data_IF_536987834027
#
_entry.id   IF_536987834027
#
_cell.length_a   1.000
_cell.length_b   1.000
_cell.length_c   1.000
_cell.angle_alpha   90.00
_cell.angle_beta   90.00
_cell.angle_gamma   90.00
#
_symmetry.space_group_name_H-M   'P 1'
#
loop_
_entity.id
_entity.type
_entity.pdbx_description
1 polymer ?
#
# COMPACT_ATOMS: atom_id res chain seq x y z
N UNK A 1 -13.20 27.57 -2.42
CA UNK A 1 -11.76 28.08 -2.90
C UNK A 1 -11.34 28.38 -2.13
N UNK A 2 -11.23 28.41 -1.03
CA UNK A 2 -10.31 28.89 0.50
C UNK A 2 -9.12 27.43 0.53
N UNK A 3 -9.51 26.80 0.47
CA UNK A 3 -8.54 25.76 0.82
C UNK A 3 -6.95 25.50 0.22
N UNK A 4 -6.81 25.75 -1.07
CA UNK A 4 -5.46 25.78 -1.89
C UNK A 4 -4.88 27.04 -0.91
N UNK A 5 -5.04 28.17 -0.94
CA UNK A 5 -4.59 29.56 -0.08
C UNK A 5 -4.08 28.77 1.04
N UNK A 6 -4.72 28.31 1.85
CA UNK A 6 -4.59 27.45 3.19
C UNK A 6 -3.85 26.42 3.19
N UNK A 7 -4.07 25.86 2.09
CA UNK A 7 -2.88 24.92 2.15
C UNK A 7 -1.39 25.17 2.34
N UNK A 8 -1.41 25.85 1.17
CA UNK A 8 -0.25 26.76 0.29
C UNK A 8 0.71 27.44 1.52
N UNK A 9 -0.09 28.09 2.51
CA UNK A 9 0.35 28.95 3.77
C UNK A 9 1.01 28.15 4.83
N UNK A 10 0.18 26.95 5.07
CA UNK A 10 1.02 26.00 6.22
C UNK A 10 1.59 24.86 5.55
N UNK A 11 2.07 24.97 3.71
CA UNK A 11 3.00 24.30 3.60
C UNK A 11 4.27 25.30 3.09
N UNK A 12 4.17 26.55 3.42
CA UNK A 12 5.27 27.33 3.59
C UNK A 12 6.35 26.98 3.92
N UNK A 13 6.29 27.14 5.01
CA UNK A 13 7.83 26.97 6.26
C UNK A 13 8.73 25.45 5.80
N UNK A 14 7.93 24.59 5.08
CA UNK A 14 8.37 23.33 4.39
C UNK A 14 9.17 23.98 2.75
N UNK A 15 8.13 24.65 2.60
CA UNK A 15 8.45 24.77 1.04
C UNK A 15 9.71 25.79 1.03
N UNK A 16 9.88 26.68 1.90
CA UNK A 16 11.25 27.45 1.92
C UNK A 16 12.67 26.65 2.33
N UNK A 17 12.45 25.69 3.37
CA UNK A 17 13.46 25.17 3.93
C UNK A 17 13.59 24.13 2.78
N UNK A 18 13.10 23.60 1.95
CA UNK A 18 13.65 22.24 1.14
C UNK A 18 13.77 22.55 -0.60
N UNK A 19 12.96 23.72 -0.77
CA UNK A 19 13.10 24.69 -2.34
C UNK A 19 14.57 24.94 -2.51
N UNK A 20 15.21 24.32 -3.75
CA UNK A 20 16.63 24.68 -4.28
C UNK A 20 16.40 26.22 -4.67
N UNK A 21 17.35 26.79 -4.50
CA UNK A 21 17.35 28.78 -4.77
C UNK A 21 16.59 29.25 -4.04
N UNK A 22 16.22 29.10 -2.95
CA UNK A 22 15.71 29.94 -1.73
C UNK A 22 16.63 30.46 -0.80
N UNK A 23 17.28 31.64 -0.81
CA UNK A 23 18.19 32.60 -0.04
C UNK A 23 18.23 31.83 1.38
N UNK A 24 19.49 31.33 1.95
CA UNK A 24 20.30 30.90 3.16
C UNK A 24 19.19 31.51 4.16
N UNK A 25 19.04 32.95 4.37
CA UNK A 25 18.05 33.48 5.78
C UNK A 25 16.63 32.90 5.47
N UNK A 26 15.95 32.86 4.26
CA UNK A 26 14.67 32.11 4.02
C UNK A 26 14.66 30.67 4.31
N UNK A 27 15.67 30.14 3.85
CA UNK A 27 15.61 28.87 4.78
C UNK A 27 15.74 28.51 6.16
N UNK A 28 16.50 28.92 6.84
CA UNK A 28 16.81 29.11 8.19
C UNK A 28 15.05 29.72 8.75
N UNK A 29 14.96 30.68 7.95
CA UNK A 29 13.78 31.10 9.25
C UNK A 29 12.54 30.08 8.40
N UNK A 30 12.21 29.54 7.58
CA UNK A 30 11.38 28.35 6.82
C UNK A 30 12.16 26.96 8.13
N UNK A 31 13.21 26.90 8.08
CA UNK A 31 13.37 25.76 9.56
C UNK A 31 12.98 25.75 10.90
N UNK A 32 12.83 27.78 11.14
CA UNK A 32 12.63 27.72 12.39
C UNK A 32 11.31 27.50 12.85
N UNK A 33 10.22 27.62 12.08
CA UNK A 33 8.77 27.34 12.06
C UNK A 33 8.21 26.01 11.46
N UNK A 34 9.49 25.07 11.52
CA UNK A 34 8.83 23.71 11.51
C UNK A 34 8.75 22.68 12.47
N UNK A 35 7.77 22.37 13.41
CA UNK A 35 8.28 21.34 14.27
C UNK A 35 9.20 20.28 13.96
N UNK A 36 9.50 20.03 15.41
CA UNK A 36 11.34 19.55 15.49
C UNK A 36 11.05 17.65 14.82
N UNK A 37 10.11 17.21 14.64
CA UNK A 37 9.68 15.52 13.94
C UNK A 37 9.94 15.89 12.39
N UNK A 38 9.67 17.47 11.53
CA UNK A 38 9.55 17.66 10.50
C UNK A 38 10.47 18.18 10.04
N UNK A 39 11.61 19.01 10.92
CA UNK A 39 13.05 19.76 11.14
C UNK A 39 13.81 18.65 10.62
N UNK A 40 13.80 17.22 11.89
CA UNK A 40 15.09 16.63 11.74
C UNK A 40 14.71 15.71 10.36
N UNK A 41 13.67 15.32 9.61
CA UNK A 41 13.69 14.85 8.29
C UNK A 41 14.10 15.45 7.43
N UNK A 42 13.51 17.12 7.09
CA UNK A 42 14.53 17.92 6.12
C UNK A 42 15.81 17.61 6.37
N UNK A 43 16.64 17.77 7.94
CA UNK A 43 18.01 17.77 7.89
C UNK A 43 18.47 16.66 6.98
N UNK A 44 17.85 15.38 7.54
CA UNK A 44 18.28 14.27 7.08
C UNK A 44 17.79 14.11 5.48
N UNK A 45 17.34 14.96 4.97
CA UNK A 45 17.25 14.83 3.77
C UNK A 45 18.04 15.60 2.51
N UNK A 46 18.89 16.31 3.25
CA UNK A 46 20.09 16.96 2.97
C UNK A 46 21.23 16.36 3.08
N UNK A 47 21.35 15.42 3.72
CA UNK A 47 22.75 14.77 3.62
C UNK A 47 23.25 13.99 2.59
N UNK A 48 24.62 13.63 2.22
CA UNK A 48 25.24 12.95 1.20
C UNK A 48 24.60 11.37 1.15
N UNK A 49 23.70 10.88 2.67
CA UNK A 49 23.47 9.38 2.10
C UNK A 49 21.56 9.75 2.15
N UNK A 50 21.22 10.94 1.97
CA UNK A 50 19.80 10.77 1.82
C UNK A 50 18.67 10.32 1.34
N UNK A 51 19.43 10.04 0.39
CA UNK A 51 18.71 9.35 -0.69
C UNK A 51 19.00 7.88 -0.25
N UNK A 52 19.71 7.28 0.59
CA UNK A 52 19.75 5.74 0.76
C UNK A 52 18.38 5.55 1.48
N UNK A 53 17.34 6.75 2.54
CA UNK A 53 17.04 6.77 3.19
C UNK A 53 15.60 6.99 2.42
N UNK A 54 15.42 7.09 1.24
CA UNK A 54 13.66 7.69 0.48
C UNK A 54 13.25 6.09 0.09
N UNK A 55 11.97 6.19 0.14
CA UNK A 55 11.54 5.03 -0.61
C UNK A 55 12.14 4.66 -2.07
N UNK A 56 12.76 5.40 -2.56
CA UNK A 56 12.78 5.10 -3.80
C UNK A 56 14.46 3.92 -3.60
N UNK A 57 15.13 4.26 -3.13
CA UNK A 57 16.00 3.54 -2.57
C UNK A 57 16.31 2.18 -2.16
N UNK A 58 15.01 2.35 -1.28
CA UNK A 58 14.30 1.18 -0.73
C UNK A 58 13.97 -0.21 -1.82
N UNK A 59 13.60 0.64 -2.59
CA UNK A 59 12.97 -0.06 -3.54
C UNK A 59 13.82 -0.50 -4.89
N UNK A 60 14.31 -0.14 -4.97
CA UNK A 60 15.67 -0.15 -5.92
C UNK A 60 16.59 -1.87 -5.32
N UNK A 61 16.39 -1.24 -3.91
CA UNK A 61 17.45 -2.41 -3.58
C UNK A 61 16.80 -3.65 -3.36
N UNK A 62 15.27 -3.86 -3.10
CA UNK A 62 14.28 -4.66 -2.70
C UNK A 62 14.17 -5.47 -4.43
N UNK A 63 14.02 -4.55 -5.59
CA UNK A 63 14.15 -5.15 -6.61
C UNK A 63 15.58 -5.69 -6.88
N UNK A 64 16.52 -5.81 -6.17
CA UNK A 64 17.95 -6.25 -6.60
C UNK A 64 18.12 -7.42 -5.58
N UNK A 65 17.71 -7.76 -4.93
CA UNK A 65 17.69 -8.57 -3.79
C UNK A 65 16.39 -9.47 -4.06
N UNK A 66 14.62 -9.07 -4.82
CA UNK A 66 14.10 -9.79 -5.79
C UNK A 66 14.43 -10.74 -6.98
N UNK A 67 15.55 -10.29 -7.85
CA UNK A 67 15.93 -10.02 -9.02
C UNK A 67 17.13 -11.84 -8.70
N UNK A 68 17.91 -11.29 -7.05
CA UNK A 68 19.16 -12.30 -7.10
C UNK A 68 18.31 -13.62 -6.72
N UNK A 69 17.23 -13.31 -5.93
CA UNK A 69 16.45 -14.49 -5.73
C UNK A 69 14.79 -14.58 -6.10
N UNK A 70 14.46 -15.26 -7.41
CA UNK A 70 13.26 -14.12 -7.55
C UNK A 70 11.76 -15.60 -7.33
N UNK A 71 12.01 -16.61 -7.15
CA UNK A 71 11.60 -17.87 -6.86
C UNK A 71 10.60 -17.75 -5.67
N UNK A 72 11.84 -18.15 -4.76
CA UNK A 72 11.71 -18.40 -3.19
C UNK A 72 11.82 -16.98 -1.84
N UNK A 73 12.35 -16.15 -2.70
CA UNK A 73 13.01 -14.82 -1.96
C UNK A 73 13.91 -15.25 -1.12
N UNK A 74 14.45 -14.23 0.36
CA UNK A 74 15.08 -14.25 1.17
C UNK A 74 14.61 -15.06 2.18
N UNK A 75 13.36 -14.92 2.56
CA UNK A 75 12.71 -15.59 3.64
C UNK A 75 11.93 -14.19 4.45
N UNK A 76 11.08 -14.62 5.25
CA UNK A 76 10.06 -13.42 6.30
C UNK A 76 11.13 -12.31 6.86
N UNK A 77 11.05 -10.88 6.68
CA UNK A 77 11.99 -10.14 7.53
C UNK A 77 13.23 -10.07 6.77
N UNK A 78 13.42 -10.70 5.52
CA UNK A 78 14.84 -10.63 5.19
C UNK A 78 15.38 -8.96 4.54
N UNK A 79 14.24 -8.00 4.54
CA UNK A 79 14.87 -6.42 4.23
C UNK A 79 15.15 -6.02 4.96
N UNK A 80 14.47 -6.09 6.16
CA UNK A 80 14.94 -5.58 7.71
C UNK A 80 16.27 -5.96 8.44
N UNK A 81 16.74 -6.99 7.79
CA UNK A 81 18.02 -7.56 8.04
C UNK A 81 19.11 -7.07 6.82
N UNK A 82 18.74 -7.34 5.59
CA UNK A 82 19.35 -6.82 4.90
C UNK A 82 20.08 -5.44 4.11
N UNK A 83 19.08 -4.33 4.83
CA UNK A 83 18.94 -3.46 4.27
C UNK A 83 19.94 -2.35 5.19
N UNK A 84 19.85 -2.51 6.14
CA UNK A 84 21.13 -1.83 7.27
C UNK A 84 21.97 -2.00 7.07
N UNK A 85 22.50 -3.36 6.24
CA UNK A 85 23.92 -3.82 5.84
C UNK A 85 24.33 -3.00 4.57
N UNK A 86 23.39 -2.29 4.44
CA UNK A 86 23.67 -2.01 2.50
C UNK A 86 23.43 -0.72 2.82
N UNK A 87 22.80 -0.17 3.62
CA UNK A 87 22.56 1.41 4.06
C UNK A 87 22.82 2.09 5.10
N UNK A 88 24.21 1.79 5.42
CA UNK A 88 24.76 2.43 6.70
C UNK A 88 24.57 2.35 7.67
N UNK A 89 24.18 0.84 8.44
CA UNK A 89 23.31 0.48 9.73
C UNK A 89 22.10 1.13 9.94
N UNK A 90 21.56 2.02 9.03
CA UNK A 90 20.02 2.40 9.56
C UNK A 90 19.34 1.20 9.40
N UNK A 91 18.34 1.25 10.36
CA UNK A 91 17.42 -0.37 10.40
C UNK A 91 15.72 0.43 9.90
N UNK A 92 15.68 -0.30 9.06
CA UNK A 92 14.10 -0.09 8.42
C UNK A 92 13.53 -1.02 8.48
N UNK A 93 12.29 -1.41 8.90
CA UNK A 93 11.38 -2.46 9.27
C UNK A 93 11.17 -3.36 8.08
N UNK A 94 10.60 -2.55 7.05
CA UNK A 94 10.28 -3.02 5.79
C UNK A 94 10.23 -2.20 4.16
N UNK A 95 9.76 -2.94 3.32
CA UNK A 95 10.38 -2.21 1.78
C UNK A 95 9.17 -0.87 1.95
N UNK A 96 8.07 -0.57 2.47
CA UNK A 96 6.92 0.38 2.01
C UNK A 96 6.12 0.36 1.03
N UNK A 97 6.17 -1.41 0.74
CA UNK A 97 5.31 -1.62 -0.64
C UNK A 97 5.50 -3.37 -0.43
N UNK A 98 4.22 -3.45 -0.51
CA UNK A 98 3.44 -4.60 0.06
C UNK A 98 3.88 -5.70 -1.40
N UNK A 99 3.83 -5.89 -2.50
CA UNK A 99 4.26 -6.52 -3.36
C UNK A 99 5.12 -6.20 -3.31
N UNK A 100 6.66 -5.57 -3.43
CA UNK A 100 8.04 -5.55 -3.15
C UNK A 100 8.44 -6.65 -2.45
N UNK A 101 7.74 -6.43 -1.22
CA UNK A 101 8.05 -6.94 0.74
C UNK A 101 7.63 -8.49 0.60
N UNK A 102 6.74 -9.05 -0.59
CA UNK A 102 6.36 -10.41 -0.59
C UNK A 102 7.13 -11.30 -1.48
N UNK A 103 7.43 -10.20 -2.09
CA UNK A 103 8.79 -10.70 -3.59
C UNK A 103 9.75 -11.17 -2.98
N UNK A 104 10.27 -9.85 -2.08
CA UNK A 104 11.86 -10.42 -1.38
C UNK A 104 11.87 -11.51 -0.46
N UNK A 105 10.31 -11.04 0.34
CA UNK A 105 10.25 -12.18 1.77
C UNK A 105 9.97 -13.88 0.74
N UNK A 106 9.26 -14.00 -0.13
CA UNK A 106 8.88 -15.37 -0.52
C UNK A 106 8.90 -15.74 -1.93
N UNK A 107 9.13 -14.56 -2.68
CA UNK A 107 9.63 -14.96 -3.96
C UNK A 107 8.61 -14.30 -5.15
N UNK A 108 8.12 -14.25 -6.27
CA UNK A 108 7.41 -13.74 -7.15
C UNK A 108 6.65 -14.42 -7.23
N UNK A 109 6.36 -15.84 -7.33
CA UNK A 109 4.66 -16.81 -7.27
C UNK A 109 4.04 -16.35 -6.11
N UNK A 110 4.69 -16.50 -4.66
CA UNK A 110 3.48 -16.03 -4.11
C UNK A 110 2.88 -14.42 -3.89
N UNK A 111 4.27 -13.82 -4.26
CA UNK A 111 3.71 -12.09 -4.41
C UNK A 111 2.09 -12.13 -5.65
N UNK A 112 2.73 -12.77 -6.96
CA UNK A 112 1.93 -12.72 -8.25
C UNK A 112 0.29 -13.47 -7.24
N UNK A 113 0.26 -14.67 -6.38
CA UNK A 113 -1.00 -15.38 -5.93
C UNK A 113 -1.62 -14.25 -5.26
N UNK A 114 -0.71 -13.77 -4.05
CA UNK A 114 -1.53 -12.97 -3.01
C UNK A 114 -2.29 -11.61 -3.86
N UNK A 115 -1.16 -10.85 -4.79
CA UNK A 115 -1.89 -9.45 -5.21
C UNK A 115 -2.79 -9.82 -5.82
N UNK A 116 -2.46 -10.88 -6.95
CA UNK A 116 -3.48 -10.98 -8.10
C UNK A 116 -4.81 -11.62 -7.72
N UNK A 117 -4.70 -12.53 -6.82
CA UNK A 117 -6.32 -12.97 -5.59
C UNK A 117 -7.15 -11.47 -5.39
N UNK A 118 -6.18 -10.73 -4.58
CA UNK A 118 -6.63 -9.23 -4.43
C UNK A 118 -7.46 -8.45 -5.53
N UNK A 119 -6.51 -8.20 -6.45
CA UNK A 119 -6.74 -7.69 -8.13
C UNK A 119 -8.00 -8.14 -8.28
N UNK A 120 -8.17 -9.44 -8.43
CA UNK A 120 -9.38 -10.29 -9.51
C UNK A 120 -10.86 -10.44 -8.33
N UNK A 121 -10.22 -10.12 -6.97
CA UNK A 121 -11.45 -10.42 -5.94
C UNK A 121 -12.23 -8.38 -6.53
N UNK A 122 -11.49 -7.47 -6.62
CA UNK A 122 -11.50 -6.23 -6.59
C UNK A 122 -12.07 -5.91 -8.00
N UNK A 123 -11.84 -6.41 -8.67
CA UNK A 123 -12.43 -6.45 -10.39
C UNK A 123 -13.45 -7.12 -10.39
N UNK A 124 -13.44 -8.32 -9.94
CA UNK A 124 -14.96 -9.01 -10.24
C UNK A 124 -16.01 -8.50 -9.25
N UNK A 125 -16.26 -8.27 -8.41
CA UNK A 125 -16.80 -7.34 -8.05
C UNK A 125 -17.71 -6.23 -8.09
N UNK A 126 -16.65 -5.34 -9.20
CA UNK A 126 -16.92 -4.47 -9.84
C UNK A 126 -17.90 -4.50 -10.75
N UNK A 127 -17.34 -5.78 -11.66
CA UNK A 127 -18.25 -6.41 -13.07
C UNK A 127 -19.22 -7.10 -12.49
N UNK A 128 -19.20 -7.48 -11.32
CA UNK A 128 -20.94 -8.09 -11.16
C UNK A 128 -21.47 -7.23 -9.97
N UNK A 129 -21.51 -6.11 -10.99
CA UNK A 129 -22.44 -4.34 -10.58
C UNK A 129 -22.52 -3.82 -9.24
N UNK A 130 -21.41 -4.23 -8.25
CA UNK A 130 -20.99 -3.58 -6.99
C UNK A 130 -21.09 -2.04 -6.96
N UNK A 131 -20.53 -1.85 -8.18
CA UNK A 131 -20.58 0.01 -8.28
C UNK A 131 -21.65 0.38 -8.40
N UNK A 132 -23.09 -0.17 -8.92
CA UNK A 132 -24.49 0.02 -9.12
C UNK A 132 -25.24 -0.28 -7.66
N UNK A 133 -24.31 -1.06 -6.77
CA UNK A 133 -25.34 -1.11 -5.33
C UNK A 133 -25.74 0.22 -4.90
N UNK A 134 -26.38 -0.04 -3.69
CA UNK A 134 -26.52 1.19 -2.38
C UNK A 134 -25.38 1.85 -1.89
N UNK A 135 -25.66 3.09 -1.53
CA UNK A 135 -23.95 3.79 -0.54
C UNK A 135 -23.33 3.03 -0.39
N UNK A 136 -23.90 2.36 0.94
CA UNK A 136 -22.88 1.32 1.62
C UNK A 136 -22.06 0.11 1.05
N UNK A 137 -22.43 -0.55 0.11
CA UNK A 137 -21.80 -1.48 -0.98
C UNK A 137 -20.56 -0.65 -1.25
N UNK A 138 -21.07 -0.02 -2.23
CA UNK A 138 -20.27 0.79 -3.10
C UNK A 138 -18.83 1.62 -2.07
N UNK A 139 -19.10 2.21 -0.90
CA UNK A 139 -18.31 2.41 0.37
C UNK A 139 -17.49 1.08 0.58
N UNK A 140 -17.72 0.14 1.03
CA UNK A 140 -16.77 -0.91 0.99
C UNK A 140 -16.09 -1.37 -0.11
N UNK A 141 -16.91 -1.15 -1.58
CA UNK A 141 -15.96 -1.54 -2.30
C UNK A 141 -14.67 -0.64 -2.07
N UNK A 142 -15.20 0.94 -2.61
CA UNK A 142 -13.78 1.89 -2.28
C UNK A 142 -13.06 2.15 -1.01
N UNK A 143 -13.63 1.37 -0.04
CA UNK A 143 -12.59 1.18 0.98
C UNK A 143 -11.61 0.20 0.72
N UNK A 144 -11.95 -0.51 0.74
CA UNK A 144 -11.23 -2.01 0.09
C UNK A 144 -9.95 -1.31 -0.97
N UNK A 145 -10.83 -0.80 -2.17
CA UNK A 145 -9.38 -0.34 -2.99
C UNK A 145 -8.36 1.06 -2.70
N UNK A 146 -8.90 1.60 -1.39
CA UNK A 146 -8.22 2.43 -1.01
C UNK A 146 -7.27 1.79 -0.20
N UNK A 147 -7.22 0.80 0.48
CA UNK A 147 -6.68 0.08 1.62
C UNK A 147 -5.38 -1.01 0.78
N UNK A 148 -6.44 -1.24 -0.33
CA UNK A 148 -4.98 -2.05 -1.30
C UNK A 148 -4.19 -0.77 -2.10
N UNK A 149 -4.47 0.43 -2.62
CA UNK A 149 -3.42 1.42 -3.54
C UNK A 149 -2.75 2.02 -1.91
N UNK A 150 -2.98 1.93 -0.56
CA UNK A 150 -1.86 1.97 0.31
C UNK A 150 -1.16 1.46 0.54
N UNK A 151 -0.87 -0.04 0.56
CA UNK A 151 -0.22 -1.17 0.23
C UNK A 151 1.04 -0.77 -0.99
N UNK A 152 0.67 -0.09 -2.01
CA UNK A 152 1.92 0.27 -3.19
C UNK A 152 2.99 1.31 -2.44
N UNK A 153 2.65 2.12 -1.26
CA UNK A 153 3.50 2.94 -0.66
C UNK A 153 4.04 2.90 0.59
N UNK A 154 3.25 1.77 1.35
CA UNK A 154 3.38 1.94 2.92
C UNK A 154 3.03 0.18 3.17
N UNK A 155 3.04 -0.49 4.44
CA UNK A 155 2.81 -1.60 4.64
C UNK A 155 1.36 -1.57 5.99
N UNK A 156 0.40 -1.54 5.66
CA UNK A 156 -0.59 -2.17 6.72
C UNK A 156 -0.67 -2.96 7.40
N UNK A 157 -0.57 -4.13 6.55
CA UNK A 157 -0.22 -5.29 6.70
C UNK A 157 0.14 -5.46 8.38
N UNK A 158 1.50 -4.61 8.61
CA UNK A 158 1.98 -4.68 9.93
C UNK A 158 1.14 -4.05 11.19
N UNK A 159 0.22 -3.51 10.91
CA UNK A 159 -0.94 -2.91 11.91
C UNK A 159 -1.63 -4.13 12.06
N UNK A 160 -1.95 -4.72 13.21
CA UNK A 160 -2.92 -5.32 13.84
C UNK A 160 -4.61 -5.28 13.15
N UNK A 161 -4.84 -4.11 13.73
CA UNK A 161 -6.09 -2.89 12.76
C UNK A 161 -6.22 -2.95 11.75
N UNK A 162 -5.46 -2.75 11.08
CA UNK A 162 -5.27 -2.29 9.60
C UNK A 162 -5.24 -3.68 8.93
N UNK A 163 -4.31 -4.63 9.47
CA UNK A 163 -4.84 -5.97 8.86
C UNK A 163 -6.07 -6.75 8.72
N UNK A 164 -6.79 -6.34 10.47
CA UNK A 164 -8.43 -7.46 10.69
C UNK A 164 -9.28 -6.76 9.69
N UNK A 165 -8.85 -5.02 9.53
CA UNK A 165 -9.77 -4.45 8.55
C UNK A 165 -9.67 -4.84 7.13
N UNK A 166 -8.62 -5.11 7.01
CA UNK A 166 -8.13 -5.62 5.35
C UNK A 166 -8.80 -6.89 5.09
N UNK A 167 -8.66 -7.96 5.57
CA UNK A 167 -8.97 -9.07 5.83
C UNK A 167 -10.67 -9.27 5.78
N UNK A 168 -11.26 -8.37 6.92
CA UNK A 168 -12.46 -8.15 6.73
C UNK A 168 -13.58 -7.74 5.80
N UNK A 169 -12.78 -6.38 4.89
CA UNK A 169 -12.95 -5.99 3.83
C UNK A 169 -13.19 -7.01 2.46
N UNK A 170 -11.73 -7.34 2.49
CA UNK A 170 -11.79 -8.49 1.53
C UNK A 170 -12.75 -10.17 1.45
N UNK A 171 -13.04 -10.19 3.06
CA UNK A 171 -14.22 -11.26 3.01
C UNK A 171 -15.40 -10.79 2.20
N UNK A 172 -16.07 -9.52 2.82
CA UNK A 172 -17.13 -8.69 2.23
C UNK A 172 -16.80 -8.56 0.64
N UNK A 173 -16.07 -8.59 0.26
CA UNK A 173 -16.37 -8.73 -1.69
C UNK A 173 -16.44 -9.93 -1.97
N UNK A 174 -15.82 -11.03 -1.33
CA UNK A 174 -15.79 -12.84 -1.41
C UNK A 174 -17.24 -13.13 -1.27
N UNK A 175 -18.16 -12.59 -0.06
CA UNK A 175 -19.17 -12.43 0.19
C UNK A 175 -20.05 -12.48 -0.79
N UNK A 176 -19.39 -10.87 -1.34
CA UNK A 176 -20.59 -10.40 -3.01
C UNK A 176 -20.67 -11.02 -4.18
N UNK A 177 -19.44 -11.77 -4.03
CA UNK A 177 -19.42 -12.59 -5.34
C UNK A 177 -20.32 -13.68 -5.02
N UNK A 178 -20.10 -14.29 -4.34
CA UNK A 178 -20.69 -16.00 -3.96
C UNK A 178 -22.21 -15.60 -4.08
N UNK A 179 -22.50 -14.59 -3.21
CA UNK A 179 -24.17 -14.55 -3.71
C UNK A 179 -24.80 -14.05 -4.63
N UNK A 180 -23.66 -13.28 -5.92
CA UNK A 180 -23.91 -12.76 -7.19
C UNK A 180 -24.21 -14.02 -8.22
N UNK A 181 -23.70 -15.20 -7.66
CA UNK A 181 -23.62 -16.53 -7.94
C UNK A 181 -24.92 -17.31 -8.40
N UNK A 182 -25.56 -17.48 -9.76
CA UNK A 182 -27.03 -17.69 -9.90
C UNK A 182 -26.65 -19.42 -9.19
N UNK A 183 -27.98 -19.36 -7.95
CA UNK A 183 -28.05 -20.87 -7.77
C UNK A 183 -28.48 -21.91 -8.43
N UNK A 184 -26.89 -22.82 -8.34
CA UNK A 184 -26.80 -24.15 -9.39
C UNK A 184 -27.64 -25.37 -8.70
N UNK A 185 -27.55 -24.78 -7.44
CA UNK A 185 -28.63 -26.17 -6.51
C UNK A 185 -29.92 -26.46 -7.20
N UNK A 186 -30.53 -25.47 -7.45
CA UNK A 186 -31.78 -25.31 -7.98
C UNK A 186 -32.43 -25.90 -9.14
N UNK A 187 -31.18 -26.24 -9.96
CA UNK A 187 -31.45 -26.85 -11.32
C UNK A 187 -31.10 -28.42 -11.13
N UNK A 188 -30.90 -29.14 -10.15
CA UNK A 188 -30.76 -30.35 -9.42
C UNK A 188 -32.17 -31.23 -9.16
N UNK A 189 -33.23 -29.96 -8.88
CA UNK A 189 -34.83 -30.33 -8.19
C UNK A 189 -35.23 -29.98 -9.18
N UNK A 190 -35.77 -30.69 -9.95
CA UNK A 190 -36.75 -30.89 -10.95
C UNK A 190 -37.91 -32.33 -10.40
N UNK A 191 -38.68 -31.87 -9.72
CA UNK A 191 -39.53 -33.00 -9.44
C UNK A 191 -40.11 -34.07 -10.62
N UNK A 192 -39.38 -35.44 -10.87
CA UNK A 192 -39.75 -36.23 -11.10
C UNK A 192 -41.80 -36.08 -11.46
N UNK A 193 -42.10 -35.67 -12.74
CA UNK A 193 -43.85 -35.78 -12.67
C UNK A 193 -44.08 -37.13 -13.41
N UNK A 194 -44.22 -37.78 -12.01
CA UNK A 194 -45.64 -38.95 -11.94
C UNK A 194 -46.52 -38.38 -12.78
N UNK A 195 -46.93 -39.05 -14.32
CA UNK A 195 -48.34 -39.14 -14.59
C UNK A 195 -48.70 -40.09 -13.79
N UNK A 196 -50.15 -40.53 -13.43
CA UNK A 196 -50.97 -41.40 -13.50
C UNK A 196 -51.25 -42.29 -14.31
#
# INVERSE_FOLDING_TARGET
MWLLPLLLLLASPLLLAVLPGVPAGLQQWGMRLLPDQVLVRVLESQGETAWKHTRLAQWQYALQLVTARPWFGWGAAAFSVLYPIHAAKRWHGHVHNLPLELAVSHGLPVMVLIVGTVLVLLMLTARRGMLQKPPLERAWWAASLVLVVMHATDLPLFDSRLNILGWTLLAGLYAFIRESEPDRDGLAASPERVDP
#
